data_IF_082815305209
#
_entry.id   IF_082815305209
#
_cell.length_a   1.000
_cell.length_b   1.000
_cell.length_c   1.000
_cell.angle_alpha   90.00
_cell.angle_beta   90.00
_cell.angle_gamma   90.00
#
_symmetry.space_group_name_H-M   'P 1'
#
loop_
_entity.id
_entity.type
_entity.pdbx_description
1 polymer ?
#
# COMPACT_ATOMS: atom_id res chain seq x y z
N UNK A 1 28.89 -11.10 -9.73
CA UNK A 1 27.60 -11.06 -8.85
C UNK A 1 27.42 -9.75 -8.15
N UNK A 2 26.86 -8.64 -8.81
CA UNK A 2 26.74 -7.33 -8.27
C UNK A 2 26.42 -7.43 -7.01
N UNK A 3 27.16 -7.36 -5.19
CA UNK A 3 26.15 -7.31 -4.19
C UNK A 3 25.86 -6.25 -3.73
N UNK A 4 24.33 -6.94 -3.53
CA UNK A 4 23.38 -5.24 -3.48
C UNK A 4 23.53 -4.99 -2.04
N UNK A 5 24.44 -3.85 -1.94
CA UNK A 5 24.72 -3.45 -0.38
C UNK A 5 23.27 -2.55 0.17
N UNK A 6 22.78 -2.89 1.41
CA UNK A 6 21.49 -2.65 2.04
C UNK A 6 22.35 -1.34 2.49
N UNK A 7 21.92 0.01 2.03
CA UNK A 7 22.36 1.41 2.57
C UNK A 7 20.66 1.63 3.50
N UNK A 8 20.46 1.95 4.52
CA UNK A 8 19.90 2.68 5.71
C UNK A 8 19.89 3.88 5.29
N UNK A 9 18.41 4.34 5.57
CA UNK A 9 18.35 6.24 5.20
C UNK A 9 19.57 6.71 5.79
N UNK A 10 19.99 6.79 7.24
CA UNK A 10 20.89 7.47 7.56
C UNK A 10 22.59 6.90 7.00
N UNK A 11 22.55 5.82 6.39
CA UNK A 11 23.75 5.82 4.90
C UNK A 11 23.56 6.89 3.89
N UNK A 12 22.50 6.76 3.71
CA UNK A 12 22.53 7.95 2.44
C UNK A 12 22.23 9.35 2.76
N UNK A 13 21.63 9.76 3.80
CA UNK A 13 21.81 11.19 4.32
C UNK A 13 23.36 11.54 4.71
N UNK A 14 24.36 10.81 5.25
CA UNK A 14 25.74 10.47 5.49
C UNK A 14 26.40 10.69 4.06
N UNK A 15 25.92 10.11 3.02
CA UNK A 15 26.69 10.52 1.53
C UNK A 15 26.06 11.48 1.12
N UNK A 16 24.68 12.27 1.71
CA UNK A 16 24.47 13.36 0.83
C UNK A 16 25.34 14.68 1.73
N UNK A 17 25.76 14.66 3.28
CA UNK A 17 25.98 15.21 3.91
C UNK A 17 28.02 15.15 3.13
N UNK A 18 28.35 14.16 2.93
CA UNK A 18 29.90 13.96 2.35
C UNK A 18 30.00 14.90 1.08
N UNK A 19 28.27 14.58 0.12
CA UNK A 19 29.13 15.17 -1.05
C UNK A 19 28.95 16.46 -0.91
N UNK A 20 28.47 17.83 0.07
CA UNK A 20 28.00 18.76 1.00
C UNK A 20 26.91 19.01 -0.25
N UNK A 21 26.73 20.20 0.44
CA UNK A 21 25.26 21.17 0.34
C UNK A 21 25.76 22.83 0.68
N UNK A 22 25.74 23.57 -0.74
CA UNK A 22 26.02 24.69 -0.92
C UNK A 22 27.63 24.72 -0.73
N UNK A 23 28.10 25.79 -1.99
CA UNK A 23 29.23 26.17 -1.48
C UNK A 23 30.44 24.92 -2.50
N UNK A 24 30.30 24.06 -1.90
CA UNK A 24 31.91 23.04 -2.16
C UNK A 24 31.26 21.70 -2.32
N UNK A 25 31.21 20.93 -3.74
CA UNK A 25 30.86 19.87 -4.05
C UNK A 25 31.78 18.81 -3.98
N UNK A 26 32.06 17.63 -3.84
CA UNK A 26 33.03 16.50 -3.43
C UNK A 26 32.31 15.99 -4.61
N UNK A 27 33.39 15.49 -5.15
CA UNK A 27 32.98 14.10 -6.42
C UNK A 27 32.54 12.64 -5.45
N UNK A 28 31.73 12.24 -6.48
CA UNK A 28 31.40 10.96 -6.08
C UNK A 28 32.33 10.29 -5.91
N UNK A 29 33.47 10.31 -6.44
CA UNK A 29 34.44 9.15 -6.32
C UNK A 29 35.44 9.56 -4.75
N UNK A 30 35.25 10.54 -4.05
CA UNK A 30 36.05 10.97 -2.89
C UNK A 30 34.82 10.54 -1.71
N UNK A 31 33.16 10.78 -2.09
CA UNK A 31 32.30 10.57 -1.09
C UNK A 31 32.15 9.09 -1.36
N UNK A 32 32.82 8.31 -1.95
CA UNK A 32 33.01 6.43 -2.19
C UNK A 32 34.18 6.37 -0.96
N UNK A 33 35.10 7.46 -1.20
CA UNK A 33 36.50 6.92 -0.06
C UNK A 33 36.11 7.11 0.85
N UNK A 34 35.79 8.46 0.96
CA UNK A 34 35.37 8.62 2.59
C UNK A 34 33.78 7.46 3.44
N UNK A 35 33.08 7.57 2.62
CA UNK A 35 31.77 6.47 3.19
C UNK A 35 32.78 5.57 3.60
N UNK A 36 33.52 4.59 2.89
CA UNK A 36 34.06 3.38 2.95
C UNK A 36 35.23 3.54 4.60
N UNK A 37 36.02 4.58 4.23
CA UNK A 37 36.72 4.88 5.57
C UNK A 37 35.70 4.79 6.88
N UNK A 38 34.36 5.65 7.44
CA UNK A 38 33.57 5.28 7.91
C UNK A 38 33.03 4.85 8.34
N UNK A 39 32.96 3.73 6.69
CA UNK A 39 32.10 2.25 7.46
C UNK A 39 32.40 1.01 6.81
N UNK A 40 33.78 1.16 7.65
CA UNK A 40 34.59 -0.27 6.86
C UNK A 40 34.20 -1.33 7.27
N UNK A 41 32.91 -1.40 8.27
CA UNK A 41 32.43 -2.95 7.87
C UNK A 41 31.70 -3.48 6.83
N UNK A 42 30.93 -1.81 6.44
CA UNK A 42 29.86 -2.21 5.46
C UNK A 42 30.70 -2.87 3.55
N UNK A 43 30.23 -3.40 2.63
CA UNK A 43 30.66 -4.10 1.19
C UNK A 43 31.03 -2.26 0.82
N UNK A 44 32.00 -2.28 0.18
CA UNK A 44 32.21 -1.42 -0.98
C UNK A 44 31.17 -0.45 -1.83
N UNK A 45 30.75 0.68 -1.70
CA UNK A 45 29.69 1.38 -2.76
C UNK A 45 30.44 1.61 -3.73
N UNK A 46 29.82 2.16 -4.89
CA UNK A 46 30.14 2.54 -5.80
C UNK A 46 29.54 3.87 -6.24
N UNK A 47 30.18 4.68 -6.92
CA UNK A 47 30.00 5.90 -7.17
C UNK A 47 28.58 6.45 -8.35
N UNK A 48 28.18 5.80 -8.77
CA UNK A 48 27.10 5.55 -9.44
C UNK A 48 25.82 4.89 -8.26
N UNK A 49 26.26 4.05 -7.20
CA UNK A 49 24.88 4.36 -5.85
C UNK A 49 25.00 6.16 -5.65
N UNK A 50 25.98 6.63 -5.16
CA UNK A 50 26.04 8.05 -4.82
C UNK A 50 25.50 8.59 -5.75
N UNK A 51 25.76 8.57 -6.57
CA UNK A 51 25.31 9.68 -7.63
C UNK A 51 23.62 8.96 -7.29
N UNK A 52 23.28 7.71 -7.96
CA UNK A 52 21.87 7.06 -7.73
C UNK A 52 21.06 7.90 -6.48
N UNK A 53 21.46 7.87 -5.90
CA UNK A 53 21.24 8.89 -4.20
C UNK A 53 21.08 10.37 -4.60
N UNK A 54 22.23 10.57 -5.03
CA UNK A 54 22.07 11.82 -5.45
C UNK A 54 20.82 12.89 -6.08
N UNK A 55 20.60 11.86 -7.12
CA UNK A 55 19.97 12.24 -8.30
C UNK A 55 18.15 12.05 -7.97
N UNK A 56 18.54 11.04 -7.05
CA UNK A 56 16.72 10.85 -6.14
C UNK A 56 16.49 11.66 -5.55
N UNK A 57 17.61 12.49 -4.59
CA UNK A 57 17.23 13.38 -3.08
C UNK A 57 17.01 14.46 -4.12
N UNK A 58 17.65 14.90 -5.04
CA UNK A 58 17.56 15.82 -5.87
C UNK A 58 16.32 16.01 -7.05
N UNK A 59 15.56 14.93 -7.25
CA UNK A 59 14.22 14.78 -7.86
C UNK A 59 13.00 14.47 -6.47
N UNK A 60 13.43 14.09 -5.44
CA UNK A 60 12.30 13.98 -4.56
C UNK A 60 12.43 14.54 -2.85
N UNK A 61 13.37 15.65 -2.33
CA UNK A 61 13.54 15.98 -1.89
C UNK A 61 13.58 15.26 -0.60
N UNK A 62 13.32 13.68 -0.51
CA UNK A 62 13.80 12.59 0.85
C UNK A 62 14.54 11.67 -0.23
N UNK A 63 15.17 10.93 1.04
CA UNK A 63 15.94 9.67 0.68
C UNK A 63 15.38 8.16 0.65
N UNK A 64 14.19 8.25 1.14
CA UNK A 64 13.34 7.32 1.86
C UNK A 64 12.96 6.99 0.07
N UNK A 65 13.44 5.32 0.38
CA UNK A 65 12.07 4.66 -0.61
C UNK A 65 11.03 4.44 -0.31
N UNK A 66 10.27 4.46 -1.23
CA UNK A 66 8.71 4.59 -1.17
C UNK A 66 8.82 3.09 -1.52
N UNK A 67 8.27 2.26 -0.48
CA UNK A 67 7.41 0.91 -0.96
C UNK A 67 6.70 0.97 -2.04
N UNK A 68 7.02 0.67 -3.62
CA UNK A 68 6.31 0.12 -4.66
C UNK A 68 5.13 -0.02 -4.08
N UNK A 69 3.92 0.73 -4.02
CA UNK A 69 2.52 0.04 -4.20
C UNK A 69 2.42 -1.30 -5.00
N UNK A 70 2.31 -2.22 -4.92
CA UNK A 70 1.72 -3.57 -5.27
C UNK A 70 0.89 -3.07 -6.32
N UNK A 71 1.00 -3.17 -7.78
CA UNK A 71 0.19 -3.07 -8.58
C UNK A 71 -1.15 -3.70 -8.58
N UNK A 72 -1.68 -4.40 -7.76
CA UNK A 72 -2.85 -4.98 -8.27
C UNK A 72 -3.66 -4.45 -7.29
N UNK A 73 -3.40 -3.27 -6.64
CA UNK A 73 -4.35 -2.17 -5.38
C UNK A 73 -5.71 -1.95 -6.57
N UNK A 74 -6.60 -2.39 -6.55
CA UNK A 74 -7.82 -1.55 -7.33
C UNK A 74 -8.10 0.06 -6.58
N UNK A 75 -8.41 0.73 -7.88
CA UNK A 75 -8.59 2.02 -8.10
C UNK A 75 -9.69 2.30 -6.75
N UNK A 76 -10.23 3.37 -6.23
CA UNK A 76 -10.47 3.84 -4.94
C UNK A 76 -12.56 3.85 -5.69
N UNK A 77 -12.34 4.16 -6.71
CA UNK A 77 -13.43 4.01 -7.36
C UNK A 77 -14.04 2.75 -7.71
N UNK A 78 -13.08 1.84 -8.38
CA UNK A 78 -13.33 0.30 -8.29
C UNK A 78 -14.35 0.06 -6.90
N UNK A 79 -13.21 0.63 -5.91
CA UNK A 79 -13.94 -0.12 -4.60
C UNK A 79 -14.99 0.36 -4.27
N UNK A 80 -15.45 1.75 -4.22
CA UNK A 80 -16.56 1.95 -4.18
C UNK A 80 -17.75 1.53 -5.13
N UNK A 81 -17.55 0.98 -6.84
CA UNK A 81 -18.31 0.35 -6.80
C UNK A 81 -19.06 -1.13 -6.90
N UNK A 82 -17.85 -1.55 -5.99
CA UNK A 82 -18.03 -2.79 -5.08
C UNK A 82 -18.66 -2.96 -4.20
N UNK A 83 -18.64 -1.81 -3.38
CA UNK A 83 -19.63 -1.61 -2.05
C UNK A 83 -20.93 -0.75 -2.34
N UNK A 84 -20.87 0.11 -3.46
CA UNK A 84 -22.29 0.16 -3.88
C UNK A 84 -23.22 -0.73 -4.38
N UNK A 85 -22.86 -1.91 -4.95
CA UNK A 85 -23.65 -3.04 -5.69
C UNK A 85 -24.05 -3.95 -4.60
N UNK A 86 -23.07 -4.04 -3.60
CA UNK A 86 -23.77 -4.58 -2.49
C UNK A 86 -24.64 -4.19 -1.90
N UNK A 87 -24.79 -2.76 -1.15
CA UNK A 87 -25.38 -2.42 -0.43
C UNK A 87 -26.91 -1.51 -1.36
N UNK A 88 -26.73 -1.70 -2.51
CA UNK A 88 -28.63 -2.00 -3.14
C UNK A 88 -28.75 -2.96 -3.51
N UNK A 89 -27.71 -4.34 -3.48
CA UNK A 89 -28.29 -5.62 -3.10
C UNK A 89 -27.65 -6.64 -2.38
N UNK A 90 -27.90 -6.94 -1.14
CA UNK A 90 -27.36 -7.29 0.03
C UNK A 90 -27.40 -8.89 -0.25
N UNK A 91 -28.31 -9.37 -1.21
CA UNK A 91 -28.59 -10.56 -1.56
C UNK A 91 -26.83 -11.53 -2.75
N UNK A 92 -26.97 -10.39 -3.12
CA UNK A 92 -25.66 -10.72 -4.33
C UNK A 92 -24.46 -11.29 -4.15
N UNK A 93 -23.83 -12.35 -4.28
CA UNK A 93 -23.44 -13.07 -3.73
C UNK A 93 -21.12 -12.05 -4.71
N UNK A 94 -20.47 -12.53 -3.54
CA UNK A 94 -19.46 -11.85 -3.81
C UNK A 94 -18.78 -12.20 -5.63
N UNK A 95 -18.72 -13.64 -5.96
CA UNK A 95 -18.66 -13.93 -7.29
C UNK A 95 -19.60 -13.55 -8.13
N UNK A 96 -20.73 -13.04 -7.93
CA UNK A 96 -22.07 -12.14 -8.76
C UNK A 96 -20.96 -10.91 -8.94
N UNK A 97 -20.57 -10.46 -7.86
CA UNK A 97 -20.34 -9.29 -8.29
C UNK A 97 -19.00 -8.81 -8.82
N UNK A 98 -17.90 -10.13 -8.88
CA UNK A 98 -17.30 -9.99 -9.37
C UNK A 98 -16.87 -10.33 -10.71
N UNK A 99 -18.15 -10.83 -11.37
CA UNK A 99 -18.18 -11.29 -12.75
C UNK A 99 -18.88 -9.99 -12.89
N UNK A 100 -19.38 -9.00 -12.61
CA UNK A 100 -20.40 -7.90 -12.99
C UNK A 100 -19.53 -6.55 -13.25
N UNK A 101 -18.44 -6.45 -12.20
CA UNK A 101 -17.59 -5.58 -12.57
C UNK A 101 -16.51 -5.85 -12.73
N UNK A 102 -16.23 -7.43 -13.76
CA UNK A 102 -14.61 -8.10 -14.07
C UNK A 102 -13.74 -7.58 -13.10
N UNK A 103 -13.94 -8.08 -11.92
CA UNK A 103 -12.74 -8.11 -11.25
C UNK A 103 -12.62 -9.29 -10.06
N UNK A 104 -11.25 -9.91 -10.10
CA UNK A 104 -10.63 -10.65 -8.81
C UNK A 104 -11.51 -11.00 -7.81
N UNK A 105 -12.50 -12.10 -7.53
CA UNK A 105 -13.21 -12.70 -6.74
C UNK A 105 -12.32 -12.39 -5.33
N UNK A 106 -11.18 -12.39 -5.23
CA UNK A 106 -10.37 -12.38 -4.30
C UNK A 106 -10.31 -10.82 -4.08
N UNK A 107 -10.09 -10.20 -4.80
CA UNK A 107 -9.68 -8.57 -4.34
C UNK A 107 -11.14 -7.99 -4.08
N UNK A 108 -12.43 -8.57 -4.73
CA UNK A 108 -13.75 -8.51 -4.29
C UNK A 108 -13.65 -8.91 -2.28
N UNK A 109 -13.60 -10.30 -1.78
CA UNK A 109 -13.26 -10.48 -0.46
C UNK A 109 -12.61 -9.24 -0.07
N UNK A 110 -11.13 -9.32 -0.40
CA UNK A 110 -10.60 -8.21 0.34
C UNK A 110 -11.14 -6.81 0.58
N UNK A 111 -11.78 -5.95 -0.46
CA UNK A 111 -12.48 -4.84 0.15
C UNK A 111 -13.03 -4.94 0.81
N UNK A 112 -13.91 -5.73 0.79
CA UNK A 112 -15.30 -6.69 2.09
C UNK A 112 -14.77 -6.36 3.55
N UNK A 113 -13.32 -7.36 3.86
CA UNK A 113 -12.79 -7.24 4.63
C UNK A 113 -12.12 -5.83 5.25
N UNK A 114 -11.42 -5.16 4.11
CA UNK A 114 -10.85 -3.92 4.47
C UNK A 114 -12.04 -2.54 5.00
N UNK A 115 -13.66 -2.98 4.30
CA UNK A 115 -14.56 -1.89 4.89
C UNK A 115 -15.40 -2.81 5.84
N UNK A 116 -14.73 -3.77 6.09
CA UNK A 116 -15.95 -4.04 7.59
C UNK A 116 -17.36 -4.85 7.14
N UNK A 117 -17.65 -4.93 5.64
CA UNK A 117 -18.59 -5.51 5.61
C UNK A 117 -18.64 -6.83 5.61
N UNK A 118 -19.36 -7.00 6.61
CA UNK A 118 -19.47 -8.40 7.21
C UNK A 118 -20.77 -9.38 6.23
N UNK A 119 -20.42 -10.78 5.81
CA UNK A 119 -21.13 -11.73 5.18
C UNK A 119 -22.54 -11.87 6.39
N UNK A 120 -23.65 -11.76 5.52
CA UNK A 120 -24.66 -11.97 6.38
C UNK A 120 -24.54 -13.19 7.32
N UNK A 121 -25.19 -12.62 8.76
CA UNK A 121 -25.39 -13.41 9.70
C UNK A 121 -26.61 -14.30 9.23
N UNK A 122 -27.03 -15.37 9.40
CA UNK A 122 -28.50 -15.85 8.69
C UNK A 122 -29.15 -15.66 10.83
N UNK A 123 -30.13 -14.59 10.54
CA UNK A 123 -30.87 -14.73 11.81
C UNK A 123 -32.17 -15.84 11.43
N UNK A 124 -32.32 -16.68 11.72
CA UNK A 124 -33.85 -17.69 11.95
C UNK A 124 -34.44 -16.60 12.05
N UNK A 125 -35.44 -16.78 11.65
CA UNK A 125 -36.72 -16.14 11.32
C UNK A 125 -37.46 -16.68 11.74
N UNK A 126 -38.58 -16.69 12.68
CA UNK A 126 -40.41 -17.04 12.54
C UNK A 126 -40.77 -16.97 11.61
N UNK A 127 -41.56 -18.21 10.46
CA UNK A 127 -42.77 -17.46 9.94
C UNK A 127 -43.46 -16.57 10.69
N UNK A 128 -43.70 -15.37 10.23
CA UNK A 128 -45.55 -14.51 10.45
C UNK A 128 -46.54 -15.25 9.65
N UNK A 129 -47.30 -15.53 10.21
CA UNK A 129 -48.68 -15.60 9.54
C UNK A 129 -49.65 -14.02 9.27
N UNK A 130 -50.22 -13.55 8.16
CA UNK A 130 -50.67 -12.85 7.27
C UNK A 130 -51.09 -12.04 8.27
N UNK A 131 -51.84 -12.45 9.85
CA UNK A 131 -52.41 -11.62 10.82
C UNK A 131 -51.31 -11.16 11.88
N UNK A 132 -49.98 -11.74 11.83
CA UNK A 132 -49.39 -11.55 12.82
C UNK A 132 -48.86 -10.31 13.01
N UNK A 133 -48.47 -9.88 12.16
CA UNK A 133 -48.44 -8.05 12.33
C UNK A 133 -48.91 -6.78 13.23
N UNK A 134 -50.40 -7.02 12.65
CA UNK A 134 -51.43 -6.41 13.29
C UNK A 134 -51.83 -6.83 14.39
N UNK A 135 -51.63 -8.25 14.99
CA UNK A 135 -51.78 -8.71 16.26
C UNK A 135 -50.88 -7.89 17.28
N UNK A 136 -48.87 -8.17 16.47
CA UNK A 136 -48.47 -7.48 17.39
C UNK A 136 -48.12 -6.01 18.00
N UNK A 137 -48.93 -5.02 16.64
CA UNK A 137 -48.81 -3.94 16.60
C UNK A 137 -50.25 -3.62 18.00
N UNK A 138 -51.45 -4.35 18.11
CA UNK A 138 -52.74 -4.06 18.68
C UNK A 138 -52.30 -4.43 20.53
N UNK A 139 -51.44 -5.03 20.67
CA UNK A 139 -50.96 -5.98 22.07
C UNK A 139 -49.92 -4.81 22.98
N UNK A 140 -49.72 -4.25 22.32
CA UNK A 140 -48.97 -2.88 22.65
C UNK A 140 -50.12 -1.96 24.03
#
# INVERSE_FOLDING_TARGET
>A
MEMVVYLTEMHKITILQMIGYGGGTRTQAEVVRLFQEKYSELPPISEGTVSKIEKHFREREHVRQLKKKPSNKLSDDQKLDVMLMLEENPHTSSRQTASALNISHYSILRVLTENQMQQYKLVPTNKLAEDDFDRRILFL
#
